data_IF_523145367424
#
_entry.id   IF_523145367424
#
_cell.length_a   1.000
_cell.length_b   1.000
_cell.length_c   1.000
_cell.angle_alpha   90.00
_cell.angle_beta   90.00
_cell.angle_gamma   90.00
#
_symmetry.space_group_name_H-M   'P 1'
#
loop_
_entity.id
_entity.type
_entity.pdbx_description
1 polymer ?
#
# COMPACT_ATOMS: atom_id res chain seq x y z
N UNK A 1 57.19 15.09 -15.08
CA UNK A 1 55.97 15.43 -14.44
C UNK A 1 54.46 15.09 -15.21
N UNK A 2 54.38 13.89 -14.98
CA UNK A 2 53.16 12.87 -15.63
C UNK A 2 51.94 13.15 -14.75
N UNK A 3 50.86 13.74 -15.95
CA UNK A 3 49.57 14.21 -14.81
C UNK A 3 48.54 12.67 -15.11
N UNK A 4 48.85 11.96 -14.45
CA UNK A 4 47.62 11.05 -14.44
C UNK A 4 46.09 11.54 -14.70
N UNK A 5 45.65 11.23 -15.15
CA UNK A 5 44.28 11.43 -15.57
C UNK A 5 43.22 9.91 -14.89
N UNK A 6 43.25 10.12 -14.24
CA UNK A 6 41.89 8.88 -13.38
C UNK A 6 40.59 9.26 -13.88
N UNK A 7 40.33 8.97 -14.81
CA UNK A 7 38.57 8.65 -14.80
C UNK A 7 37.38 7.90 -14.03
N UNK A 8 36.96 8.03 -13.02
CA UNK A 8 35.69 7.12 -12.43
C UNK A 8 35.67 6.42 -13.11
N UNK A 9 34.86 4.98 -12.73
CA UNK A 9 34.11 4.22 -13.59
C UNK A 9 32.71 4.32 -13.29
N UNK A 10 31.64 5.38 -13.87
CA UNK A 10 30.75 5.60 -14.40
C UNK A 10 29.61 4.05 -14.78
N UNK A 11 29.35 3.44 -14.36
CA UNK A 11 28.36 2.56 -15.05
C UNK A 11 27.07 2.59 -14.35
N UNK A 12 26.47 3.33 -15.11
CA UNK A 12 25.05 3.72 -14.69
C UNK A 12 24.12 2.57 -15.72
N UNK A 13 23.92 1.20 -14.54
CA UNK A 13 23.04 0.47 -14.82
C UNK A 13 21.62 1.01 -14.80
N UNK A 14 21.13 1.17 -15.91
CA UNK A 14 19.60 2.06 -16.05
C UNK A 14 18.68 0.34 -16.17
N UNK A 15 17.87 0.39 -14.68
CA UNK A 15 17.06 -1.09 -14.42
C UNK A 15 16.57 -0.69 -16.04
N UNK A 16 15.33 -1.34 -16.94
CA UNK A 16 14.13 -0.93 -17.51
C UNK A 16 13.41 -0.70 -16.29
N UNK A 17 12.63 0.36 -16.65
CA UNK A 17 11.06 0.92 -16.05
C UNK A 17 10.18 0.46 -16.39
N UNK A 18 9.93 -0.43 -16.23
CA UNK A 18 8.21 -1.11 -16.05
C UNK A 18 7.26 -0.25 -16.09
N UNK A 19 6.45 0.30 -16.91
CA UNK A 19 5.30 1.32 -16.84
C UNK A 19 3.94 1.26 -15.94
N UNK A 20 4.58 0.43 -15.32
CA UNK A 20 3.35 -0.61 -14.44
C UNK A 20 3.52 -0.13 -12.73
N UNK A 21 4.69 -0.27 -12.40
CA UNK A 21 5.11 0.45 -11.19
C UNK A 21 5.09 2.21 -10.83
N UNK A 22 4.69 2.98 -11.71
CA UNK A 22 4.06 4.19 -11.43
C UNK A 22 2.37 4.39 -10.88
N UNK A 23 1.66 3.53 -10.82
CA UNK A 23 0.63 3.66 -10.45
C UNK A 23 0.40 3.19 -9.11
N UNK A 24 1.50 2.65 -8.58
CA UNK A 24 1.16 1.88 -7.39
C UNK A 24 1.62 2.32 -5.89
N UNK A 25 0.96 2.72 -5.01
CA UNK A 25 1.47 3.49 -3.23
C UNK A 25 1.61 2.16 -2.52
N UNK A 26 2.78 2.45 -1.52
CA UNK A 26 3.30 0.85 -0.89
C UNK A 26 3.06 1.09 0.41
N UNK A 27 1.74 1.22 1.58
CA UNK A 27 2.20 0.71 3.22
C UNK A 27 1.15 0.75 3.42
N UNK A 28 1.01 -0.07 4.21
CA UNK A 28 0.14 -0.59 5.39
C UNK A 28 -0.91 0.12 6.64
N UNK A 29 1.20 0.74 7.26
CA UNK A 29 0.71 1.73 8.59
C UNK A 29 0.37 3.57 7.88
N UNK A 30 0.79 4.06 7.14
CA UNK A 30 1.17 5.21 6.53
C UNK A 30 -0.76 5.54 6.68
N UNK A 31 -1.25 4.47 5.72
CA UNK A 31 -2.37 4.64 5.45
C UNK A 31 -3.76 4.89 6.70
N UNK A 32 -3.08 4.08 7.68
CA UNK A 32 -4.18 4.21 8.82
C UNK A 32 -4.07 5.55 9.16
N UNK A 33 -2.68 6.03 9.30
CA UNK A 33 -2.32 7.17 10.15
C UNK A 33 -3.06 8.72 8.97
N UNK A 34 -3.32 8.68 7.80
CA UNK A 34 -3.98 9.16 6.71
C UNK A 34 -5.76 9.29 7.48
N UNK A 35 -6.23 8.22 8.03
CA UNK A 35 -7.48 7.97 8.02
C UNK A 35 -7.72 8.58 9.25
N UNK A 36 -7.07 8.93 10.43
CA UNK A 36 -7.41 9.25 11.10
C UNK A 36 -7.65 11.19 11.14
N UNK A 37 -7.23 11.42 9.70
CA UNK A 37 -7.28 13.08 9.94
C UNK A 37 -8.74 13.09 8.76
N UNK A 38 -9.28 14.87 8.88
CA UNK A 38 -10.63 15.08 8.20
C UNK A 38 -10.21 15.92 7.23
N UNK A 39 -9.50 14.80 5.74
CA UNK A 39 -9.16 15.64 4.46
C UNK A 39 -10.50 15.28 3.71
N UNK A 40 -10.53 16.41 2.75
CA UNK A 40 -11.64 16.00 2.12
C UNK A 40 -10.74 15.28 0.81
N UNK A 41 -11.83 15.12 -0.25
CA UNK A 41 -11.71 13.62 -1.17
C UNK A 41 -10.51 14.82 -2.25
N UNK A 42 -10.01 16.12 -2.50
CA UNK A 42 -8.69 16.81 -2.81
C UNK A 42 -7.77 16.52 -2.22
N UNK A 43 -7.81 16.40 -0.92
CA UNK A 43 -6.58 17.07 -0.18
C UNK A 43 -5.78 15.55 0.02
N UNK A 44 -6.92 14.39 0.29
CA UNK A 44 -6.91 13.33 0.50
C UNK A 44 -5.68 12.87 -1.14
N UNK A 45 -5.74 12.97 -2.21
CA UNK A 45 -5.99 12.16 -3.43
C UNK A 45 -4.40 13.52 -3.66
N UNK A 46 -4.18 14.52 -2.96
CA UNK A 46 -2.97 15.31 -3.23
C UNK A 46 -1.60 14.46 -2.38
N UNK A 47 -2.35 14.31 -0.74
CA UNK A 47 -1.34 13.83 -0.03
C UNK A 47 -1.17 12.09 -0.70
N UNK A 48 -1.92 11.51 -0.90
CA UNK A 48 -1.82 9.85 -1.63
C UNK A 48 -0.51 9.97 -2.88
N UNK A 49 -1.11 11.06 -3.52
CA UNK A 49 0.06 11.36 -5.18
C UNK A 49 1.40 11.55 -4.16
N UNK A 50 1.67 12.95 -3.38
CA UNK A 50 2.99 12.91 -2.57
C UNK A 50 3.31 12.35 -1.43
N UNK A 51 2.96 11.37 -1.07
CA UNK A 51 3.50 10.18 -0.17
C UNK A 51 4.24 8.62 -1.39
N UNK A 52 3.20 8.78 -2.59
CA UNK A 52 3.60 8.16 -3.80
C UNK A 52 5.02 8.41 -4.60
N UNK A 53 4.79 10.02 -4.69
CA UNK A 53 6.05 10.30 -5.23
C UNK A 53 7.21 10.50 -3.79
N UNK A 54 7.43 10.51 -3.10
CA UNK A 54 7.82 10.29 -1.56
C UNK A 54 8.46 9.26 -1.40
N UNK A 55 8.20 8.03 -2.05
CA UNK A 55 8.37 7.03 -1.78
C UNK A 55 9.67 6.62 -3.12
N UNK A 56 9.07 6.77 -4.25
CA UNK A 56 10.17 7.11 -5.42
C UNK A 56 11.41 7.56 -5.16
N UNK A 57 11.24 8.25 -4.64
CA UNK A 57 12.24 9.41 -4.18
C UNK A 57 13.32 8.30 -3.12
N UNK A 58 12.52 8.34 -1.70
CA UNK A 58 13.06 7.24 -1.06
C UNK A 58 13.63 5.94 -1.56
N UNK A 59 12.79 4.92 -2.16
CA UNK A 59 12.81 3.90 -2.71
C UNK A 59 14.19 3.68 -3.65
N UNK A 60 14.66 4.75 -4.68
CA UNK A 60 15.57 4.85 -5.12
C UNK A 60 16.84 4.74 -4.35
N UNK A 61 16.71 5.35 -3.28
CA UNK A 61 17.88 5.30 -2.28
C UNK A 61 18.44 4.18 -1.15
N UNK A 62 17.11 3.21 -1.24
CA UNK A 62 16.96 2.32 -0.39
C UNK A 62 17.71 0.76 -1.03
N UNK A 63 18.88 0.52 -0.88
CA UNK A 63 19.56 -0.56 -1.00
C UNK A 63 18.61 -1.95 -1.08
N UNK A 64 18.52 -3.08 -2.19
CA UNK A 64 17.86 -4.19 -2.59
C UNK A 64 17.83 -4.77 -1.23
N UNK A 65 16.75 -5.49 -0.90
CA UNK A 65 15.75 -5.88 -0.10
C UNK A 65 16.75 -7.66 0.44
N UNK A 66 17.40 -7.31 1.26
CA UNK A 66 18.30 -8.16 1.59
C UNK A 66 18.74 -8.35 3.45
N UNK A 67 17.47 -7.15 4.14
CA UNK A 67 17.63 -7.28 5.28
C UNK A 67 16.28 -7.82 5.72
N UNK A 68 16.45 -8.87 6.99
CA UNK A 68 15.46 -9.21 7.46
C UNK A 68 14.89 -8.74 8.76
N UNK A 69 15.45 -7.56 9.10
CA UNK A 69 15.61 -6.53 10.03
C UNK A 69 14.80 -4.95 9.72
N UNK A 70 13.73 -4.73 9.27
CA UNK A 70 13.40 -3.85 8.48
C UNK A 70 13.16 -2.27 9.47
N UNK A 71 14.39 -2.38 10.16
CA UNK A 71 14.51 -0.81 10.37
C UNK A 71 14.63 0.13 9.15
N UNK A 72 14.16 0.88 8.57
CA UNK A 72 14.14 1.82 7.37
C UNK A 72 15.58 2.41 7.91
N UNK A 73 16.65 2.30 7.51
CA UNK A 73 17.99 3.10 7.77
C UNK A 73 18.09 3.72 6.37
N UNK A 74 17.58 4.10 5.42
CA UNK A 74 17.58 4.55 4.38
C UNK A 74 17.94 5.68 4.28
N UNK A 75 17.74 6.71 5.37
CA UNK A 75 18.35 8.38 5.13
C UNK A 75 19.67 9.10 4.80
N UNK A 76 20.25 9.15 3.99
CA UNK A 76 21.64 9.62 3.59
C UNK A 76 22.08 10.42 4.94
N UNK A 77 23.38 10.45 5.39
CA UNK A 77 23.97 10.82 6.37
C UNK A 77 23.67 12.48 6.86
N UNK A 78 23.27 13.13 5.52
CA UNK A 78 23.22 14.82 5.50
C UNK A 78 21.82 14.41 5.77
N UNK A 79 20.93 13.91 5.58
CA UNK A 79 19.12 13.85 6.10
C UNK A 79 19.17 13.26 7.27
N UNK A 80 19.99 12.23 7.81
CA UNK A 80 20.24 12.30 9.08
C UNK A 80 20.54 13.68 10.02
N UNK A 81 21.67 14.29 9.52
CA UNK A 81 21.94 15.32 10.14
C UNK A 81 20.83 16.13 9.98
N UNK A 82 19.77 16.74 8.63
CA UNK A 82 19.37 18.04 8.97
C UNK A 82 17.83 17.38 9.51
N UNK A 83 17.60 16.45 10.03
CA UNK A 83 16.44 15.84 10.48
C UNK A 83 14.78 16.06 9.62
N UNK A 84 15.17 16.20 8.43
CA UNK A 84 14.16 16.02 7.56
C UNK A 84 14.37 15.60 6.00
N UNK A 85 13.70 15.70 5.00
CA UNK A 85 13.97 14.67 3.81
C UNK A 85 12.79 15.79 3.11
N UNK A 86 13.50 16.41 1.63
CA UNK A 86 12.94 17.39 0.81
C UNK A 86 12.76 16.55 -0.30
N UNK A 87 11.63 16.35 -0.87
CA UNK A 87 10.54 15.56 -2.02
C UNK A 87 10.84 16.68 -3.15
N UNK A 88 10.80 17.10 -4.31
CA UNK A 88 10.38 18.16 -5.24
C UNK A 88 9.85 17.82 -6.13
N UNK A 89 8.61 17.92 -6.29
CA UNK A 89 8.21 17.68 -7.92
C UNK A 89 7.19 18.74 -8.87
N UNK A 90 6.96 18.47 -10.03
CA UNK A 90 6.38 19.54 -10.55
C UNK A 90 4.81 19.63 -10.02
N UNK A 91 4.12 20.90 -10.34
CA UNK A 91 2.59 21.06 -9.32
C UNK A 91 1.98 20.75 -10.85
N UNK A 92 2.26 20.23 -11.92
CA UNK A 92 1.62 19.19 -13.22
C UNK A 92 1.58 17.85 -12.83
N UNK A 93 2.25 17.22 -11.96
CA UNK A 93 2.50 16.04 -11.58
C UNK A 93 1.05 15.60 -10.92
N UNK A 94 0.45 16.53 -10.10
CA UNK A 94 -0.89 16.25 -9.75
C UNK A 94 -2.34 16.07 -10.34
N UNK A 95 -2.27 16.35 -11.86
CA UNK A 95 -3.15 16.20 -12.91
C UNK A 95 -4.09 17.24 -12.73
N UNK A 96 -4.25 18.03 -11.72
CA UNK A 96 -4.62 19.15 -12.27
C UNK A 96 -4.99 20.29 -13.42
N UNK A 97 -5.83 20.62 -14.33
CA UNK A 97 -5.94 21.58 -15.50
C UNK A 97 -5.26 22.84 -14.76
N UNK A 98 -4.58 23.24 -15.72
CA UNK A 98 -3.73 24.43 -15.68
C UNK A 98 -4.74 25.55 -14.98
N UNK A 99 -5.64 25.75 -14.64
CA UNK A 99 -6.67 26.72 -14.48
C UNK A 99 -7.42 26.50 -13.05
N UNK A 100 -6.25 25.10 -12.70
CA UNK A 100 -6.77 24.83 -10.85
C UNK A 100 -6.12 25.11 -10.06
N UNK A 101 -4.65 25.66 -10.70
CA UNK A 101 -3.40 25.74 -9.79
C UNK A 101 -3.93 26.61 -7.96
N UNK A 102 -4.61 27.62 -8.59
CA UNK A 102 -4.98 28.27 -7.32
C UNK A 102 -5.25 27.14 -6.39
N UNK A 103 -6.65 26.56 -6.54
CA UNK A 103 -6.81 25.44 -5.93
C UNK A 103 -6.41 24.52 -5.07
N UNK A 104 -5.29 24.00 -5.96
CA UNK A 104 -4.43 23.10 -5.75
C UNK A 104 -3.15 23.64 -4.48
N UNK A 105 -2.85 24.87 -4.71
CA UNK A 105 -1.82 25.82 -3.66
C UNK A 105 -2.82 25.42 -2.03
N UNK A 106 -4.41 26.19 -2.31
CA UNK A 106 -5.14 26.11 -1.13
C UNK A 106 -4.87 24.78 -0.36
N UNK A 107 -5.23 24.06 -1.37
CA UNK A 107 -5.26 22.56 -1.24
C UNK A 107 -4.15 21.93 -0.30
N UNK A 108 -2.97 22.07 -0.74
CA UNK A 108 -1.28 21.87 -0.34
C UNK A 108 -1.28 22.82 1.11
N UNK A 109 -1.70 23.79 0.88
CA UNK A 109 -1.55 24.69 2.40
C UNK A 109 -2.69 24.30 3.65
N UNK A 110 -3.89 23.94 3.24
CA UNK A 110 -4.69 23.37 4.47
C UNK A 110 -4.12 22.22 4.58
N UNK A 111 -3.56 21.16 3.99
CA UNK A 111 -2.79 20.21 4.47
C UNK A 111 -2.18 20.18 5.43
N UNK A 112 -1.22 21.56 4.84
CA UNK A 112 0.51 21.99 5.74
C UNK A 112 0.00 22.35 7.00
N UNK A 113 -1.30 23.14 7.50
CA UNK A 113 -1.83 23.43 8.43
C UNK A 113 -2.72 22.30 9.44
N UNK A 114 -3.23 21.64 8.94
CA UNK A 114 -3.67 20.09 9.59
C UNK A 114 -2.50 19.49 10.51
N UNK A 115 -2.54 19.57 12.14
CA UNK A 115 -1.66 18.44 12.55
C UNK A 115 -1.99 16.94 12.55
N UNK A 116 -0.84 16.29 12.42
CA UNK A 116 -1.32 14.45 12.25
C UNK A 116 -0.78 14.07 13.37
N UNK A 117 -1.07 12.75 13.80
CA UNK A 117 -1.41 12.07 14.77
C UNK A 117 -0.40 10.87 14.49
N UNK A 118 0.38 10.08 14.85
CA UNK A 118 1.02 8.83 14.46
C UNK A 118 0.91 7.83 15.41
N UNK A 119 1.28 6.88 15.56
CA UNK A 119 1.36 5.47 16.57
C UNK A 119 2.68 5.31 16.54
N UNK A 120 3.23 5.57 17.44
CA UNK A 120 4.69 4.77 18.19
C UNK A 120 4.31 3.74 18.95
N UNK A 121 5.30 2.52 18.74
CA UNK A 121 5.07 1.50 19.63
C UNK A 121 6.30 1.49 20.58
N UNK A 122 6.76 1.41 22.11
CA UNK A 122 7.93 1.26 22.91
C UNK A 122 7.32 0.05 23.89
N UNK A 123 8.14 -1.06 23.53
CA UNK A 123 7.80 -2.26 24.13
C UNK A 123 6.26 -3.19 23.34
N UNK A 124 5.63 -3.45 24.59
CA UNK A 124 4.24 -3.39 24.42
C UNK A 124 3.16 -2.43 24.29
N UNK A 125 3.37 -1.24 24.35
CA UNK A 125 2.58 0.13 24.67
C UNK A 125 2.76 0.89 23.41
N UNK A 126 1.17 1.31 22.67
CA UNK A 126 1.26 2.21 21.71
C UNK A 126 0.88 3.59 22.38
N UNK A 127 1.91 4.48 22.01
CA UNK A 127 1.39 6.10 22.30
C UNK A 127 1.29 6.51 20.95
N UNK A 128 0.41 7.72 20.87
CA UNK A 128 0.34 8.51 19.56
C UNK A 128 1.20 9.49 19.89
N UNK A 129 2.45 10.13 18.81
CA UNK A 129 2.61 11.45 19.06
C UNK A 129 2.01 12.45 17.54
N UNK A 130 1.95 13.24 18.39
CA UNK A 130 1.41 14.47 17.24
C UNK A 130 2.30 15.44 16.91
N UNK A 131 2.43 15.63 15.47
CA UNK A 131 2.84 16.37 14.66
C UNK A 131 2.27 17.90 14.14
N UNK A 132 3.05 18.44 13.80
CA UNK A 132 2.44 20.15 14.01
C UNK A 132 1.76 19.92 11.86
N UNK A 133 2.44 19.78 11.23
CA UNK A 133 1.83 18.96 9.75
C UNK A 133 2.68 17.71 9.56
N UNK A 134 2.05 17.43 8.18
CA UNK A 134 2.56 16.08 7.43
C UNK A 134 3.42 16.33 6.77
N UNK A 135 4.07 17.84 6.26
CA UNK A 135 5.00 18.13 5.62
C UNK A 135 4.96 20.07 5.68
N UNK A 136 6.39 20.31 5.24
CA UNK A 136 6.16 21.97 5.04
C UNK A 136 6.38 21.89 3.74
N UNK A 137 5.40 23.01 2.52
CA UNK A 137 5.72 23.49 1.57
C UNK A 137 6.70 24.18 0.83
N UNK A 138 7.15 24.77 -0.01
CA UNK A 138 7.74 25.65 -0.72
C UNK A 138 7.19 25.40 -2.52
N UNK A 139 6.54 26.69 -3.02
CA UNK A 139 5.85 26.53 -3.68
C UNK A 139 7.02 28.21 -4.72
N UNK A 140 8.01 27.34 -5.74
CA UNK A 140 8.58 28.54 -6.51
C UNK A 140 8.55 27.88 -7.96
N UNK A 141 9.33 28.58 -9.24
CA UNK A 141 9.12 28.90 -10.32
C UNK A 141 10.60 28.06 -10.59
N UNK A 142 10.50 27.49 -11.39
CA UNK A 142 12.06 26.95 -11.77
C UNK A 142 12.57 27.78 -12.81
N UNK A 143 13.84 27.73 -13.44
CA UNK A 143 14.41 28.48 -14.75
C UNK A 143 13.86 28.01 -15.96
N UNK A 144 13.17 26.87 -16.17
CA UNK A 144 12.21 26.80 -17.19
C UNK A 144 10.65 26.73 -16.84
N UNK A 145 10.75 27.69 -16.38
CA UNK A 145 9.18 28.85 -15.98
C UNK A 145 8.41 27.51 -15.77
N UNK A 146 8.56 26.20 -15.43
CA UNK A 146 7.75 25.33 -14.62
C UNK A 146 7.67 25.85 -12.77
N UNK A 147 6.09 25.44 -12.50
CA UNK A 147 5.73 25.64 -11.15
C UNK A 147 5.79 24.38 -10.65
N UNK A 148 7.04 24.50 -9.48
CA UNK A 148 7.28 23.29 -8.70
C UNK A 148 7.39 23.62 -7.46
N UNK A 149 6.56 22.44 -6.60
CA UNK A 149 6.57 22.68 -5.26
C UNK A 149 7.94 21.97 -4.45
N UNK A 150 8.60 21.83 -3.24
CA UNK A 150 9.08 21.45 -2.59
C UNK A 150 8.38 21.06 -1.08
N UNK A 151 8.32 19.77 -0.58
CA UNK A 151 7.72 19.30 -0.10
C UNK A 151 8.99 18.89 1.57
N UNK A 152 9.22 19.45 2.72
CA UNK A 152 9.28 18.90 3.64
C UNK A 152 9.28 18.37 4.48
N UNK A 153 9.67 16.85 4.71
CA UNK A 153 9.14 16.31 5.42
C UNK A 153 9.68 16.07 6.74
N UNK A 154 9.75 16.03 8.51
CA UNK A 154 10.03 15.64 9.13
C UNK A 154 10.53 13.58 9.23
N UNK A 155 11.63 13.77 9.26
CA UNK A 155 12.63 12.29 9.21
C UNK A 155 11.31 10.99 9.82
N UNK A 156 10.88 11.45 10.98
CA UNK A 156 10.01 10.58 11.70
C UNK A 156 8.61 10.43 11.46
N UNK A 157 7.96 11.55 10.76
CA UNK A 157 6.70 11.06 9.74
C UNK A 157 6.91 10.73 8.52
N UNK A 158 8.23 10.66 7.78
CA UNK A 158 8.27 9.71 6.40
C UNK A 158 8.46 8.31 6.99
N UNK A 159 9.71 8.38 7.74
CA UNK A 159 9.67 6.94 8.01
C UNK A 159 8.37 6.03 8.58
N UNK A 160 7.32 7.13 9.16
CA UNK A 160 6.17 5.78 9.47
C UNK A 160 5.63 5.31 8.22
N UNK A 161 5.49 6.26 7.09
CA UNK A 161 4.98 5.83 5.59
C UNK A 161 6.14 4.70 5.01
N UNK A 162 7.17 4.42 5.70
CA UNK A 162 7.92 3.00 5.10
C UNK A 162 8.19 2.40 5.87
N UNK A 163 7.40 2.30 6.92
CA UNK A 163 7.42 0.70 8.12
C UNK A 163 7.03 -0.41 7.30
N UNK A 164 7.53 -1.01 6.71
CA UNK A 164 6.84 -2.20 6.36
C UNK A 164 6.66 -3.25 7.49
N UNK A 165 6.87 -2.99 8.72
CA UNK A 165 6.87 -4.27 9.47
C UNK A 165 5.54 -5.24 9.78
N UNK A 166 4.63 -3.98 9.40
CA UNK A 166 3.23 -5.34 9.38
C UNK A 166 2.59 -6.23 8.10
N UNK A 167 4.02 -5.48 7.17
CA UNK A 167 3.59 -5.53 5.67
C UNK A 167 3.15 -4.60 4.95
N UNK A 168 2.84 -4.80 3.14
CA UNK A 168 2.94 -3.65 2.47
C UNK A 168 1.92 -4.25 1.46
N UNK A 169 0.74 -3.64 1.25
CA UNK A 169 -0.16 -3.01 0.36
C UNK A 169 0.03 -2.66 -1.12
N UNK A 170 -0.11 -2.86 -1.70
CA UNK A 170 -0.21 -2.28 -3.17
C UNK A 170 -1.91 -1.15 -3.12
N UNK A 171 -1.70 -0.06 -3.31
CA UNK A 171 -2.96 0.75 -4.06
C UNK A 171 -2.72 1.49 -4.99
N UNK A 172 -3.76 0.71 -5.99
CA UNK A 172 -4.14 1.98 -7.16
C UNK A 172 -4.24 2.83 -6.82
N UNK A 173 -3.44 4.16 -7.45
CA UNK A 173 -4.46 5.25 -7.49
C UNK A 173 -4.99 5.79 -8.21
N UNK A 174 -4.89 5.02 -9.13
CA UNK A 174 -6.09 5.59 -10.41
C UNK A 174 -7.63 4.69 -9.64
N UNK A 175 -8.22 3.75 -8.91
CA UNK A 175 -8.97 3.73 -7.94
C UNK A 175 -9.16 4.88 -7.30
N UNK A 176 -8.23 5.21 -6.40
CA UNK A 176 -8.36 6.31 -5.85
C UNK A 176 -8.70 7.58 -6.55
N UNK A 177 -8.61 7.93 -7.32
CA UNK A 177 -9.01 8.88 -8.75
C UNK A 177 -10.21 8.94 -9.08
N UNK A 178 -10.83 7.94 -9.47
CA UNK A 178 -12.39 7.63 -9.72
C UNK A 178 -12.59 7.11 -8.36
N UNK A 179 -12.54 7.48 -7.15
CA UNK A 179 -13.54 7.38 -6.07
C UNK A 179 -14.07 8.58 -5.82
N UNK A 180 -15.38 8.92 -5.51
CA UNK A 180 -16.02 9.90 -5.04
C UNK A 180 -16.48 10.53 -3.87
N UNK A 181 -16.13 10.05 -3.02
CA UNK A 181 -16.22 10.53 -1.49
C UNK A 181 -14.73 10.19 -0.89
N UNK A 182 -14.37 11.06 0.04
CA UNK A 182 -13.21 10.56 1.25
C UNK A 182 -13.36 9.39 2.01
N UNK A 183 -14.87 8.98 2.30
CA UNK A 183 -15.21 7.80 2.85
C UNK A 183 -14.76 6.59 2.12
N UNK A 184 -15.23 6.70 1.22
CA UNK A 184 -14.75 5.74 -0.26
C UNK A 184 -13.32 5.66 -0.74
N UNK A 185 -12.29 6.41 -0.12
CA UNK A 185 -11.35 6.90 -0.40
C UNK A 185 -11.24 5.89 0.72
N UNK A 186 -11.23 6.37 1.76
CA UNK A 186 -10.86 5.71 3.43
C UNK A 186 -10.83 4.02 3.47
N UNK A 187 -12.41 3.69 3.06
CA UNK A 187 -12.62 2.25 2.87
C UNK A 187 -11.82 1.40 2.37
N UNK A 188 -11.54 1.86 0.74
CA UNK A 188 -10.69 1.53 -0.17
C UNK A 188 -9.09 1.24 0.34
N UNK A 189 -8.81 2.06 1.14
CA UNK A 189 -7.26 2.02 1.77
C UNK A 189 -7.30 0.73 3.03
N UNK A 190 -8.22 1.12 3.84
CA UNK A 190 -8.96 0.13 4.76
C UNK A 190 -9.12 -1.53 4.37
N UNK A 191 -9.27 -1.24 2.97
CA UNK A 191 -9.81 -2.73 2.45
C UNK A 191 -9.13 -3.56 1.95
N UNK A 192 -7.96 -2.41 1.54
CA UNK A 192 -6.55 -3.09 0.91
C UNK A 192 -5.88 -3.76 2.50
N UNK A 193 -5.89 -3.40 3.42
CA UNK A 193 -5.03 -3.95 4.60
C UNK A 193 -5.86 -4.92 5.15
N UNK A 194 -7.36 -5.25 4.98
CA UNK A 194 -8.12 -6.29 5.38
C UNK A 194 -8.23 -7.62 4.38
N UNK A 195 -7.07 -7.54 3.18
CA UNK A 195 -7.56 -8.23 1.81
C UNK A 195 -7.14 -9.54 2.27
N UNK A 196 -6.53 -9.74 3.32
CA UNK A 196 -5.59 -11.16 3.73
C UNK A 196 -6.64 -11.67 4.15
N UNK A 197 -7.49 -11.45 5.28
CA UNK A 197 -8.53 -11.82 5.98
C UNK A 197 -9.58 -12.29 5.59
N UNK A 198 -10.11 -11.64 4.31
CA UNK A 198 -11.66 -11.96 3.67
C UNK A 198 -12.82 -11.52 4.21
N UNK A 199 -12.99 -11.16 5.51
CA UNK A 199 -13.71 -10.26 6.68
C UNK A 199 -13.03 -9.76 7.97
N UNK A 200 -13.80 -8.61 8.20
CA UNK A 200 -13.00 -8.21 9.24
C UNK A 200 -14.17 -7.67 10.71
N UNK A 201 -14.20 -7.54 11.54
CA UNK A 201 -15.27 -7.32 13.00
C UNK A 201 -14.50 -6.02 13.28
N UNK A 202 -15.08 -4.87 13.32
CA UNK A 202 -14.35 -3.70 14.00
C UNK A 202 -15.40 -2.86 14.95
N UNK A 203 -15.39 -2.65 16.12
CA UNK A 203 -15.73 -1.50 16.91
C UNK A 203 -16.32 -0.43 15.73
N UNK A 204 -17.65 -0.01 16.23
CA UNK A 204 -18.33 1.15 15.55
C UNK A 204 -17.54 2.63 15.87
N UNK A 205 -17.01 2.55 17.08
CA UNK A 205 -15.91 3.90 17.12
C UNK A 205 -14.94 3.80 16.53
N UNK A 206 -14.25 3.20 16.69
CA UNK A 206 -13.29 2.62 15.75
C UNK A 206 -13.01 2.89 14.16
N UNK A 207 -13.76 2.65 13.25
CA UNK A 207 -14.90 2.65 12.01
C UNK A 207 -15.14 4.51 12.03
N UNK A 208 -15.95 4.82 13.18
CA UNK A 208 -15.63 6.22 13.11
C UNK A 208 -14.47 7.12 13.10
N UNK A 209 -13.20 6.57 14.31
CA UNK A 209 -12.03 7.25 14.09
C UNK A 209 -11.32 7.30 12.88
N UNK A 210 -11.64 6.53 12.17
CA UNK A 210 -10.77 5.86 10.60
C UNK A 210 -11.47 6.93 10.05
N UNK A 211 -13.35 7.22 9.77
CA UNK A 211 -13.21 7.65 8.80
C UNK A 211 -13.55 8.96 8.97
N UNK A 212 -13.33 9.37 10.07
CA UNK A 212 -13.69 11.15 10.40
C UNK A 212 -12.59 11.72 11.45
N UNK A 213 -11.49 10.54 12.21
CA UNK A 213 -10.97 11.15 12.84
C UNK A 213 -11.47 11.49 14.56
N UNK A 214 -12.61 10.75 14.43
CA UNK A 214 -13.15 11.15 15.98
C UNK A 214 -14.38 9.56 16.28
N UNK A 215 -14.31 9.67 17.52
CA UNK A 215 -15.24 8.23 18.04
C UNK A 215 -16.15 8.39 18.04
N UNK A 216 -16.62 9.82 17.89
CA UNK A 216 -18.07 9.74 18.16
C UNK A 216 -18.81 10.94 17.21
N UNK A 217 -18.29 10.84 16.19
CA UNK A 217 -19.09 11.51 14.51
C UNK A 217 -20.44 12.02 15.05
N UNK A 218 -20.81 10.76 14.18
CA UNK A 218 -22.32 10.25 14.12
C UNK A 218 -22.83 9.88 15.53
N UNK A 219 -23.96 10.46 15.88
CA UNK A 219 -24.73 9.91 17.42
C UNK A 219 -25.74 8.56 16.50
N UNK A 220 -26.00 8.18 15.45
CA UNK A 220 -27.36 7.62 15.21
C UNK A 220 -26.28 6.31 14.17
N UNK A 221 -26.90 4.95 14.25
CA UNK A 221 -26.99 4.12 12.76
C UNK A 221 -27.19 4.66 11.92
N UNK A 222 -28.55 5.45 11.64
CA UNK A 222 -28.91 5.46 10.32
C UNK A 222 -27.82 7.05 9.41
N UNK A 223 -27.31 8.06 10.54
CA UNK A 223 -26.43 8.99 10.23
C UNK A 223 -25.38 7.79 9.73
N UNK A 224 -24.30 7.28 9.91
CA UNK A 224 -23.11 6.83 10.09
C UNK A 224 -23.53 5.38 8.89
N UNK A 225 -24.07 5.04 8.68
CA UNK A 225 -25.39 4.35 7.66
C UNK A 225 -25.27 5.35 6.12
N UNK A 226 -26.03 5.92 6.42
CA UNK A 226 -26.43 6.57 5.09
C UNK A 226 -25.64 7.39 4.29
N UNK A 227 -24.94 7.66 5.57
CA UNK A 227 -23.86 8.82 5.15
C UNK A 227 -21.97 9.12 4.72
N UNK A 228 -21.40 7.37 5.40
CA UNK A 228 -20.62 7.14 5.68
C UNK A 228 -20.48 5.36 4.54
N UNK A 229 -20.84 4.93 5.60
CA UNK A 229 -20.61 3.43 5.00
C UNK A 229 -21.40 2.83 3.53
N UNK A 230 -22.68 3.40 3.56
CA UNK A 230 -23.94 2.78 2.15
C UNK A 230 -23.32 3.46 1.03
N UNK A 231 -22.83 4.96 1.24
CA UNK A 231 -21.89 5.64 -0.13
C UNK A 231 -20.92 5.22 -0.28
N UNK A 232 -19.98 4.80 0.84
CA UNK A 232 -18.60 4.12 0.27
C UNK A 232 -18.63 3.19 -0.58
N UNK A 233 -19.31 1.90 0.14
CA UNK A 233 -19.55 0.47 -0.40
C UNK A 233 -20.45 0.10 -2.07
N UNK A 234 -21.21 1.65 -1.96
CA UNK A 234 -21.88 1.61 -3.42
C UNK A 234 -20.53 2.35 -4.50
N UNK A 235 -20.09 3.15 -3.93
CA UNK A 235 -18.96 3.11 -4.58
C UNK A 235 -18.06 2.84 -5.10
N UNK A 236 -17.64 1.81 -4.30
CA UNK A 236 -16.45 0.83 -4.02
C UNK A 236 -16.82 -0.35 -5.43
N UNK A 237 -18.34 -0.98 -4.86
CA UNK A 237 -19.14 -1.62 -5.74
C UNK A 237 -19.44 -1.13 -7.30
N UNK A 238 -19.29 -0.15 -7.76
CA UNK A 238 -19.48 0.98 -8.75
C UNK A 238 -18.10 0.35 -9.13
N UNK A 239 -16.82 1.03 -8.93
CA UNK A 239 -15.38 1.08 -9.36
C UNK A 239 -15.29 -0.74 -9.52
N UNK A 240 -15.74 -1.55 -8.66
CA UNK A 240 -15.19 -3.12 -9.23
C UNK A 240 -16.31 -3.72 -10.30
N UNK A 241 -17.55 -2.99 -10.35
CA UNK A 241 -18.32 -3.32 -12.00
C UNK A 241 -17.63 -2.88 -12.98
N UNK A 242 -17.05 -1.37 -12.65
CA UNK A 242 -16.29 -1.30 -13.84
C UNK A 242 -14.96 -1.89 -13.85
N UNK A 243 -14.51 -2.85 -13.62
CA UNK A 243 -13.37 -3.47 -13.38
C UNK A 243 -12.10 -2.38 -13.38
N UNK A 244 -12.13 -1.29 -12.31
CA UNK A 244 -11.13 -0.54 -11.79
C UNK A 244 -10.78 -1.01 -10.69
N UNK A 245 -11.17 -1.59 -9.47
CA UNK A 245 -10.65 -2.97 -8.40
C UNK A 245 -11.20 -4.38 -8.37
N UNK A 246 -10.60 -5.04 -8.23
CA UNK A 246 -10.66 -6.57 -8.02
C UNK A 246 -11.64 -6.90 -6.67
N UNK A 247 -12.14 -6.12 -5.79
CA UNK A 247 -12.50 -6.10 -4.52
C UNK A 247 -13.23 -5.16 -4.41
N UNK A 248 -14.00 -5.47 -3.35
CA UNK A 248 -15.41 -4.73 -3.15
C UNK A 248 -16.00 -5.12 -1.50
N UNK A 249 -16.15 -4.44 -0.69
CA UNK A 249 -16.96 -4.73 1.02
C UNK A 249 -18.38 -4.69 0.79
N UNK A 250 -19.17 -5.39 1.39
CA UNK A 250 -20.16 -5.42 2.24
C UNK A 250 -20.23 -5.64 3.43
N UNK A 251 -21.06 -5.34 4.05
CA UNK A 251 -21.02 -4.99 6.20
C UNK A 251 -22.57 -5.39 6.48
N UNK A 252 -22.32 -5.43 7.68
CA UNK A 252 -23.54 -6.18 8.35
C UNK A 252 -23.05 -5.56 9.75
N UNK A 253 -24.50 -4.40 10.47
CA UNK A 253 -24.37 -4.07 12.15
C UNK A 253 -24.68 -5.43 13.03
N UNK A 254 -23.68 -5.22 13.83
CA UNK A 254 -24.10 -6.00 15.01
C UNK A 254 -24.73 -5.31 16.21
N UNK A 255 -25.63 -5.43 16.97
CA UNK A 255 -26.23 -4.76 18.01
C UNK A 255 -26.39 -5.35 19.09
N UNK A 256 -25.98 -5.34 20.43
CA UNK A 256 -26.49 -6.28 21.44
C UNK A 256 -27.80 -6.21 21.86
N UNK A 257 -28.96 -5.32 21.51
CA UNK A 257 -30.13 -5.41 21.74
C UNK A 257 -31.15 -5.93 20.79
N UNK A 258 -31.98 -6.77 20.73
CA UNK A 258 -32.92 -6.47 19.76
C UNK A 258 -34.48 -5.96 20.20
N UNK A 259 -34.43 -5.34 18.84
CA UNK A 259 -35.97 -4.36 19.01
C UNK A 259 -35.26 -3.05 18.02
N UNK A 260 -37.13 -2.25 18.14
CA UNK A 260 -37.41 -0.80 17.62
C UNK A 260 -36.00 0.07 17.61
N UNK A 261 -34.86 0.31 18.16
CA UNK A 261 -33.97 0.69 18.39
C UNK A 261 -33.09 0.53 17.72
N UNK A 262 -32.60 0.23 16.87
CA UNK A 262 -31.55 -0.06 15.89
C UNK A 262 -31.74 1.07 14.98
N UNK A 263 -32.40 1.78 14.63
CA UNK A 263 -32.13 3.12 13.89
C UNK A 263 -31.24 3.80 14.82
N UNK A 264 -31.78 4.37 16.00
CA UNK A 264 -31.27 5.63 16.77
C UNK A 264 -30.24 5.42 18.00
N UNK A 265 -29.54 3.56 18.04
CA UNK A 265 -28.35 3.54 17.86
C UNK A 265 -27.28 2.94 17.90
N UNK A 266 -25.83 3.58 17.97
CA UNK A 266 -24.84 3.08 17.29
C UNK A 266 -24.94 1.55 17.62
N UNK A 267 -24.59 0.59 16.42
CA UNK A 267 -24.39 -0.95 16.84
C UNK A 267 -23.15 -0.92 17.70
N UNK A 268 -22.57 -1.63 18.10
CA UNK A 268 -21.45 -2.34 19.08
C UNK A 268 -20.33 -2.58 18.18
N UNK A 269 -20.67 -3.04 16.76
CA UNK A 269 -19.60 -3.28 15.78
C UNK A 269 -20.11 -3.71 14.63
N UNK A 270 -19.51 -3.59 13.92
CA UNK A 270 -19.85 -3.81 12.25
C UNK A 270 -18.82 -4.85 11.16
N UNK A 271 -19.21 -5.74 11.14
CA UNK A 271 -18.60 -7.07 10.52
C UNK A 271 -18.78 -6.34 8.78
N UNK A 272 -17.72 -6.40 8.07
CA UNK A 272 -17.13 -6.26 6.49
C UNK A 272 -16.89 -7.62 6.52
N UNK A 273 -17.09 -7.70 5.37
CA UNK A 273 -17.09 -9.25 4.15
C UNK A 273 -16.58 -8.36 3.02
N UNK A 274 -15.63 -9.43 2.53
CA UNK A 274 -14.65 -9.13 1.07
C UNK A 274 -14.98 -9.79 0.07
N UNK A 275 -15.10 -9.25 -0.65
CA UNK A 275 -15.41 -9.69 -2.27
C UNK A 275 -14.62 -9.22 -3.35
N UNK A 276 -14.08 -10.55 -3.41
CA UNK A 276 -13.14 -10.91 -4.53
C UNK A 276 -12.84 -11.51 -5.59
N UNK A 277 -12.96 -10.84 -7.14
CA UNK A 277 -13.53 -11.15 -8.47
C UNK A 277 -12.57 -12.72 -8.64
N UNK A 278 -11.61 -12.25 -8.11
CA UNK A 278 -10.37 -13.71 -8.45
C UNK A 278 -10.73 -15.21 -7.56
N UNK A 279 -11.74 -15.01 -6.55
CA UNK A 279 -12.18 -16.06 -5.84
C UNK A 279 -13.29 -16.05 -6.03
N UNK A 280 -14.53 -15.48 -6.67
CA UNK A 280 -15.49 -15.94 -7.38
C UNK A 280 -15.96 -16.66 -8.28
N UNK A 281 -14.60 -16.96 -9.53
CA UNK A 281 -13.97 -17.49 -10.47
C UNK A 281 -14.17 -19.00 -9.96
N UNK A 282 -13.81 -19.29 -8.98
CA UNK A 282 -12.94 -20.84 -8.42
C UNK A 282 -14.28 -21.35 -7.41
N UNK A 283 -14.98 -21.03 -6.96
CA UNK A 283 -16.33 -21.17 -6.55
C UNK A 283 -17.27 -21.94 -7.32
N UNK A 284 -17.19 -22.00 -8.48
CA UNK A 284 -17.84 -22.98 -9.04
C UNK A 284 -17.81 -24.84 -9.05
N UNK A 285 -16.88 -24.68 -8.80
CA UNK A 285 -16.07 -26.53 -8.68
C UNK A 285 -15.38 -26.48 -7.85
N UNK A 286 -16.01 -26.46 -6.08
CA UNK A 286 -14.67 -26.99 -5.50
C UNK A 286 -14.50 -26.20 -3.81
N UNK A 287 -14.95 -26.34 -2.32
CA UNK A 287 -14.43 -26.18 -1.58
C UNK A 287 -14.04 -25.16 -1.18
N UNK A 288 -14.26 -24.23 -0.57
CA UNK A 288 -14.20 -22.96 0.51
C UNK A 288 -12.46 -23.33 0.89
N UNK A 289 -11.82 -22.41 -0.01
CA UNK A 289 -10.90 -21.75 0.11
C UNK A 289 -9.91 -21.52 1.43
N UNK A 290 -9.36 -22.31 2.59
CA UNK A 290 -9.03 -21.36 3.97
C UNK A 290 -8.71 -20.30 3.52
N UNK A 291 -8.89 -19.14 4.55
CA UNK A 291 -8.34 -17.85 4.86
C UNK A 291 -6.73 -17.84 4.89
N UNK A 292 -6.18 -18.28 5.31
CA UNK A 292 -4.60 -19.28 5.65
C UNK A 292 -4.21 -19.49 3.96
N UNK A 293 -4.96 -20.18 3.42
CA UNK A 293 -4.59 -20.74 2.07
C UNK A 293 -4.30 -19.41 0.82
N UNK A 294 -5.32 -18.49 1.36
CA UNK A 294 -5.41 -17.53 0.30
C UNK A 294 -4.23 -16.41 1.16
N UNK A 295 -4.33 -16.03 2.28
CA UNK A 295 -2.57 -15.74 2.51
C UNK A 295 -1.43 -16.18 2.15
N UNK A 296 -1.50 -17.37 1.87
CA UNK A 296 -0.02 -18.04 1.64
C UNK A 296 0.21 -18.02 0.26
N UNK A 297 -1.43 -18.02 -0.71
CA UNK A 297 -1.48 -17.54 -2.25
C UNK A 297 -0.61 -16.12 -2.62
N UNK A 298 -1.09 -15.14 -1.90
CA UNK A 298 -0.79 -13.99 -1.97
C UNK A 298 0.90 -13.34 -1.32
N UNK A 299 1.36 -14.46 -0.24
CA UNK A 299 2.66 -14.16 -0.15
C UNK A 299 3.93 -14.89 -1.21
N UNK A 300 3.35 -15.98 -1.23
CA UNK A 300 4.32 -16.92 -2.68
C UNK A 300 3.85 -15.36 -3.89
N UNK A 301 2.87 -15.09 -4.46
CA UNK A 301 2.93 -14.15 -5.10
C UNK A 301 3.65 -13.04 -5.36
N UNK A 302 3.79 -12.37 -4.26
CA UNK A 302 4.55 -11.23 -3.71
C UNK A 302 5.86 -12.06 -3.85
N UNK A 303 7.07 -12.85 -3.71
CA UNK A 303 7.88 -13.73 -3.28
C UNK A 303 8.55 -13.98 -4.75
N UNK A 304 7.57 -14.51 -5.41
CA UNK A 304 7.98 -14.63 -6.88
C UNK A 304 8.35 -13.40 -7.69
N UNK A 305 7.19 -12.27 -7.56
CA UNK A 305 7.58 -10.84 -8.02
C UNK A 305 9.02 -10.56 -8.05
N UNK A 306 8.50 -10.02 -6.31
CA UNK A 306 9.67 -8.97 -5.85
C UNK A 306 11.13 -9.59 -5.77
N UNK A 307 11.48 -10.84 -5.25
CA UNK A 307 12.50 -11.39 -5.30
C UNK A 307 13.25 -12.12 -6.24
N UNK A 308 12.37 -12.40 -7.47
CA UNK A 308 12.98 -13.93 -8.39
C UNK A 308 12.87 -12.82 -9.74
N UNK A 309 12.49 -11.54 -9.79
CA UNK A 309 11.54 -10.87 -10.97
C UNK A 309 10.96 -11.69 -11.77
N UNK A 310 9.63 -12.82 -11.35
CA UNK A 310 8.75 -13.33 -12.22
C UNK A 310 7.96 -12.36 -12.65
N UNK A 311 7.57 -12.20 -13.93
CA UNK A 311 6.19 -11.53 -14.34
C UNK A 311 4.54 -11.84 -13.14
N UNK A 312 3.80 -10.78 -13.59
CA UNK A 312 2.54 -11.00 -12.41
C UNK A 312 1.70 -11.68 -12.84
N UNK A 313 1.50 -11.90 -14.39
CA UNK A 313 0.84 -13.14 -14.71
C UNK A 313 1.17 -14.51 -14.33
N UNK A 314 2.52 -14.63 -14.54
CA UNK A 314 2.91 -16.04 -14.44
C UNK A 314 3.44 -16.12 -12.46
N UNK A 315 3.56 -15.49 -12.19
CA UNK A 315 3.44 -15.20 -10.70
C UNK A 315 2.03 -15.60 -10.32
N UNK A 316 1.26 -14.62 -10.65
CA UNK A 316 -0.71 -15.25 -10.05
C UNK A 316 -0.79 -16.51 -10.66
N UNK A 317 -0.38 -16.89 -11.61
CA UNK A 317 -0.82 -18.45 -12.70
C UNK A 317 -0.09 -19.78 -11.30
N UNK A 318 0.92 -19.53 -10.86
CA UNK A 318 1.44 -20.06 -9.88
C UNK A 318 1.49 -20.23 -8.60
N UNK A 319 1.30 -18.56 -7.95
CA UNK A 319 0.26 -18.95 -6.77
C UNK A 319 -0.80 -19.79 -6.75
N UNK A 320 -1.46 -19.80 -7.71
CA UNK A 320 -3.17 -20.52 -7.79
C UNK A 320 -3.06 -21.65 -7.56
N UNK A 321 -1.71 -22.76 -8.02
CA UNK A 321 -1.86 -23.59 -7.97
C UNK A 321 -0.87 -24.42 -6.41
N UNK A 322 -0.97 -23.40 -5.71
CA UNK A 322 -0.19 -23.49 -3.94
C UNK A 322 -1.73 -24.14 -2.85
N UNK A 323 -1.43 -25.21 -2.50
CA UNK A 323 -2.28 -26.22 -1.39
C UNK A 323 -1.77 -26.06 -0.22
N UNK A 324 -2.39 -26.07 0.76
CA UNK A 324 -2.36 -26.11 1.98
C UNK A 324 -1.30 -27.18 2.82
N UNK A 325 -1.04 -28.52 2.23
CA UNK A 325 -0.33 -29.22 2.50
C UNK A 325 1.04 -29.30 1.79
N UNK A 326 1.60 -28.21 0.68
CA UNK A 326 2.93 -27.83 0.61
C UNK A 326 3.10 -26.31 0.96
N UNK A 327 2.26 -26.11 2.11
CA UNK A 327 3.17 -24.74 2.50
C UNK A 327 4.42 -25.02 3.53
N UNK A 328 4.61 -26.60 4.50
CA UNK A 328 5.82 -26.88 4.37
C UNK A 328 6.70 -26.57 3.86
N UNK A 329 6.51 -27.89 2.97
CA UNK A 329 8.23 -28.07 1.86
C UNK A 329 8.07 -26.57 0.99
N UNK A 330 7.53 -25.24 0.65
CA UNK A 330 8.15 -24.48 0.05
C UNK A 330 8.77 -23.73 0.50
N UNK A 331 8.94 -23.50 2.11
CA UNK A 331 10.09 -22.82 2.85
C UNK A 331 11.21 -23.37 2.50
N UNK A 332 11.32 -24.89 2.36
CA UNK A 332 12.50 -25.40 2.51
C UNK A 332 13.24 -25.20 1.08
N UNK A 333 12.03 -25.55 -0.11
CA UNK A 333 12.35 -25.36 -1.55
C UNK A 333 12.93 -23.98 -1.80
N UNK A 334 12.32 -22.95 -1.30
CA UNK A 334 13.04 -21.37 -1.53
C UNK A 334 14.38 -21.14 -0.97
N UNK A 335 14.73 -21.66 0.70
CA UNK A 335 15.74 -22.08 1.07
C UNK A 335 16.82 -22.28 0.08
N UNK A 336 16.75 -23.88 -0.63
CA UNK A 336 17.63 -24.39 -1.55
C UNK A 336 17.72 -23.44 -2.75
N UNK A 337 16.71 -22.86 -3.31
CA UNK A 337 16.67 -22.50 -4.02
C UNK A 337 17.51 -20.85 -4.27
N UNK A 338 17.05 -20.02 -3.13
CA UNK A 338 18.09 -18.68 -2.79
C UNK A 338 19.76 -19.22 -3.00
N UNK A 339 19.51 -20.35 -2.31
CA UNK A 339 21.41 -20.62 -1.95
C UNK A 339 22.08 -21.00 -3.05
N UNK A 340 21.17 -21.56 -4.28
CA UNK A 340 21.80 -21.97 -5.72
C UNK A 340 22.01 -20.22 -6.38
N UNK A 341 20.78 -19.85 -6.13
CA UNK A 341 21.28 -18.33 -7.12
C UNK A 341 22.41 -17.91 -6.31
N UNK A 342 22.76 -17.23 -4.84
CA UNK A 342 23.08 -16.81 -4.53
C UNK A 342 24.78 -17.52 -5.25
N UNK A 343 24.77 -18.95 -5.39
CA UNK A 343 26.11 -19.30 -5.64
C UNK A 343 26.40 -18.90 -7.35
N UNK A 344 25.68 -19.05 -8.13
CA UNK A 344 25.79 -18.63 -9.00
C UNK A 344 26.04 -17.28 -9.13
N UNK A 345 25.24 -16.04 -8.70
CA UNK A 345 25.87 -14.61 -7.94
C UNK A 345 27.35 -14.34 -7.79
N UNK A 346 27.63 -14.93 -7.18
CA UNK A 346 29.05 -14.99 -6.92
C UNK A 346 30.23 -15.41 -7.70
N UNK A 347 29.83 -16.88 -8.43
CA UNK A 347 30.83 -17.22 -9.45
C UNK A 347 30.17 -16.90 -10.92
N UNK A 348 30.15 -15.05 -10.76
CA UNK A 348 29.96 -14.05 -12.15
C UNK A 348 28.88 -14.84 -12.97
N UNK A 349 28.25 -15.88 -12.84
CA UNK A 349 27.11 -16.67 -14.09
C UNK A 349 26.21 -15.80 -14.42
N UNK A 350 25.49 -15.75 -15.41
CA UNK A 350 24.53 -14.61 -15.71
C UNK A 350 22.97 -15.96 -16.04
N UNK A 351 22.73 -14.96 -14.95
CA UNK A 351 21.09 -16.17 -14.83
C UNK A 351 20.18 -15.38 -14.69
N UNK A 352 18.90 -15.74 -15.69
CA UNK A 352 17.72 -15.22 -15.78
C UNK A 352 16.83 -15.65 -14.37
N UNK A 353 17.03 -15.17 -13.24
CA UNK A 353 16.09 -15.88 -12.09
C UNK A 353 14.59 -16.15 -12.16
N UNK A 354 14.28 -14.87 -13.37
CA UNK A 354 12.41 -15.20 -13.05
C UNK A 354 12.26 -16.13 -13.75
N UNK A 355 13.17 -16.47 -14.85
CA UNK A 355 12.96 -18.09 -15.96
C UNK A 355 13.43 -19.06 -15.50
N UNK A 356 14.55 -19.01 -14.26
CA UNK A 356 15.06 -20.31 -13.58
C UNK A 356 13.78 -20.37 -12.43
N UNK A 357 13.40 -19.46 -11.73
CA UNK A 357 12.48 -19.74 -10.47
C UNK A 357 10.89 -20.38 -10.94
N UNK A 358 10.60 -19.55 -12.26
CA UNK A 358 9.23 -19.94 -12.70
C UNK A 358 8.86 -21.64 -13.30
N UNK A 359 10.37 -22.38 -13.93
CA UNK A 359 10.64 -23.76 -13.96
C UNK A 359 10.73 -24.55 -12.82
N UNK A 360 11.41 -23.92 -11.79
CA UNK A 360 11.86 -24.91 -10.64
C UNK A 360 10.36 -24.93 -9.67
N UNK A 361 9.47 -23.77 -9.95
CA UNK A 361 8.16 -23.88 -8.97
C UNK A 361 7.20 -24.61 -9.64
N UNK A 362 6.75 -24.88 -11.81
CA UNK A 362 6.81 -25.56 -12.12
C UNK A 362 7.19 -27.00 -11.61
N UNK A 363 8.36 -27.05 -10.90
CA UNK A 363 8.82 -28.90 -10.85
C UNK A 363 8.26 -28.86 -9.10
N UNK A 364 8.67 -28.13 -8.39
CA UNK A 364 7.59 -28.34 -7.15
C UNK A 364 6.85 -28.56 -7.38
N UNK A 365 5.69 -27.81 -7.67
CA UNK A 365 4.31 -28.14 -8.07
C UNK A 365 3.93 -29.93 -8.79
N UNK A 366 4.49 -30.10 -9.59
CA UNK A 366 4.42 -31.07 -10.15
C UNK A 366 5.02 -32.55 -9.12
N UNK A 367 5.91 -32.34 -8.56
CA UNK A 367 6.35 -33.18 -7.40
C UNK A 367 5.52 -33.10 -6.55
N UNK A 368 4.47 -32.27 -5.93
CA UNK A 368 3.73 -32.53 -5.26
C UNK A 368 1.85 -33.21 -6.11
N UNK A 369 2.40 -33.24 -7.08
CA UNK A 369 1.05 -34.22 -7.86
C UNK A 369 -0.13 -33.11 -8.70
N UNK A 370 0.11 -31.43 -9.19
CA UNK A 370 -0.38 -30.79 -9.46
C UNK A 370 0.12 -31.26 -11.22
N UNK A 371 -1.27 -31.63 -11.86
CA UNK A 371 -1.27 -31.60 -13.03
C UNK A 371 -1.84 -30.34 -14.00
N UNK A 372 -1.44 -30.66 -15.28
CA UNK A 372 -1.67 -29.19 -16.35
C UNK A 372 -1.02 -28.57 -16.52
N UNK A 373 0.66 -28.01 -15.75
CA UNK A 373 1.20 -26.81 -15.84
C UNK A 373 1.75 -26.79 -16.88
#
# INVERSE_FOLDING_TARGET
>A
MEQVNQQPPGGQQSFPQTNQQEKQLMTILGVQGLSYQNYSVAELKIVLQIIKHAQKVILDYVVPYHTTSQTFNGFTSEQRAAGHTDVVMKLSEFKFGAGHYPQLRDAIQRIESKPILLPFKQGDQTYYRKFSCLFKSEIYQNRHKNWMVKFRFDNNVIRFFYNCDKGVSRIDLNAINQCRGASSIKLYLIMNCWAAKGFTISKTTHIQQLMHGREDYYKTWSELDSRCLTFACKDLKRLYRNHVIDQYLTYKPFFLEEGEKEKHHLPEHITFTLHDRRTSGETAEGGEVSSELRGQRSKLKLRLQCNYDVSEKKAEQLSGYLRLDMIGDLEDFFQRKDYYIANCRRSNKKMNTGGYMTTAMVGFFKDHGVEGL
#
